data_IF_355197960639
#
_entry.id   IF_355197960639
#
_cell.length_a   1.000
_cell.length_b   1.000
_cell.length_c   1.000
_cell.angle_alpha   90.00
_cell.angle_beta   90.00
_cell.angle_gamma   90.00
#
_symmetry.space_group_name_H-M   'P 1'
#
loop_
_entity.id
_entity.type
_entity.pdbx_description
1 polymer ?
#
# COMPACT_ATOMS: atom_id res chain seq x y z
N UNK A 1 41.80 36.43 19.16
CA UNK A 1 41.49 35.39 17.86
C UNK A 1 40.84 34.16 18.24
N UNK A 2 40.02 34.02 17.62
CA UNK A 2 38.83 32.89 17.35
C UNK A 2 39.50 31.83 16.84
N UNK A 3 39.38 30.56 16.81
CA UNK A 3 38.02 29.84 17.73
C UNK A 3 38.82 28.45 17.43
N UNK A 4 38.05 27.77 19.32
CA UNK A 4 37.92 26.23 19.08
C UNK A 4 36.87 25.68 18.26
N UNK A 5 37.16 24.19 17.90
CA UNK A 5 36.75 23.34 17.40
C UNK A 5 36.53 22.03 18.01
N UNK A 6 35.63 22.19 19.09
CA UNK A 6 34.69 21.15 19.68
C UNK A 6 34.07 20.98 18.93
N UNK A 7 33.04 19.70 19.13
CA UNK A 7 31.61 19.13 19.09
C UNK A 7 31.41 17.78 17.59
N UNK A 8 31.82 16.77 17.48
CA UNK A 8 31.82 15.80 16.51
C UNK A 8 30.71 15.38 17.45
N UNK A 9 29.84 15.10 18.41
CA UNK A 9 28.69 14.66 18.72
C UNK A 9 27.34 14.62 19.56
N UNK A 10 26.82 15.41 18.19
CA UNK A 10 25.81 15.39 18.79
C UNK A 10 24.37 16.09 18.11
N UNK A 11 23.67 15.34 17.28
CA UNK A 11 22.71 15.36 15.94
C UNK A 11 21.92 14.11 15.66
N UNK A 12 22.15 13.44 17.03
CA UNK A 12 20.87 12.11 16.25
C UNK A 12 19.65 12.60 17.21
N UNK A 13 19.02 13.76 17.75
CA UNK A 13 18.05 13.20 18.70
C UNK A 13 17.68 14.83 18.32
N UNK A 14 16.25 15.56 17.43
CA UNK A 14 15.28 16.66 17.75
C UNK A 14 14.78 16.85 16.31
N UNK A 15 14.22 16.10 15.60
CA UNK A 15 12.89 16.84 14.79
C UNK A 15 11.71 16.05 15.08
N UNK A 16 10.76 16.52 15.72
CA UNK A 16 9.62 16.20 16.79
C UNK A 16 8.96 17.39 16.70
N UNK A 17 8.39 17.90 16.19
CA UNK A 17 7.48 18.90 16.42
C UNK A 17 7.67 20.53 15.86
N UNK A 18 6.45 20.70 15.54
CA UNK A 18 6.25 22.02 14.85
C UNK A 18 5.89 22.92 14.16
N UNK A 19 5.56 22.84 12.99
CA UNK A 19 5.00 24.06 12.31
C UNK A 19 3.59 23.40 11.72
N UNK A 20 2.29 23.44 12.22
CA UNK A 20 1.04 23.57 11.89
C UNK A 20 0.91 25.21 11.42
N UNK A 21 0.09 24.70 10.09
CA UNK A 21 -0.56 26.37 9.30
C UNK A 21 -0.16 27.39 9.08
N UNK A 22 -0.76 26.86 7.41
CA UNK A 22 -0.27 28.49 6.48
C UNK A 22 0.49 27.86 5.42
N UNK A 23 -0.30 27.18 4.25
CA UNK A 23 -0.14 27.16 2.73
C UNK A 23 -1.31 26.34 2.10
N UNK A 24 -2.25 26.65 2.49
CA UNK A 24 -3.21 26.26 1.55
C UNK A 24 -3.25 26.49 0.24
N UNK A 25 -3.21 25.73 -0.78
CA UNK A 25 -3.18 25.49 -2.43
C UNK A 25 -2.14 24.38 -2.67
N UNK A 26 -2.88 23.16 -3.19
CA UNK A 26 -2.90 22.31 -3.77
C UNK A 26 -1.41 21.55 -3.84
N UNK A 27 -1.08 20.98 -2.53
CA UNK A 27 0.19 20.01 -2.57
C UNK A 27 -0.46 18.55 -2.18
N UNK A 28 -1.69 18.15 -2.36
CA UNK A 28 -1.66 16.34 -2.78
C UNK A 28 -0.79 16.38 -2.57
N UNK A 29 0.27 15.66 -2.28
CA UNK A 29 1.79 15.13 -2.40
C UNK A 29 1.03 13.79 -2.85
N UNK A 30 -0.18 13.34 -3.71
CA UNK A 30 -0.03 11.84 -4.27
C UNK A 30 1.15 10.94 -4.24
N UNK A 31 0.54 10.21 -2.47
CA UNK A 31 1.18 8.79 -2.33
C UNK A 31 1.06 7.74 -3.46
N UNK A 32 1.40 8.06 -4.84
CA UNK A 32 1.22 6.75 -5.87
C UNK A 32 0.96 5.50 -5.62
N UNK A 33 0.23 4.95 -5.55
CA UNK A 33 0.24 3.68 -5.04
C UNK A 33 -0.72 3.54 -3.76
N UNK A 34 -0.31 4.19 -2.62
CA UNK A 34 -0.56 3.81 -1.10
C UNK A 34 -2.40 4.08 -1.02
N UNK A 35 -3.15 4.84 -1.79
CA UNK A 35 -4.49 4.51 -2.05
C UNK A 35 -5.00 3.62 -2.69
N UNK A 36 -4.66 2.37 -3.14
CA UNK A 36 -5.12 1.29 -3.98
C UNK A 36 -5.80 0.43 -3.25
N UNK A 37 -7.16 0.60 -3.69
CA UNK A 37 -8.04 -0.23 -3.30
C UNK A 37 -7.92 -1.98 -2.87
N UNK A 38 -6.89 -2.49 -3.03
CA UNK A 38 -6.09 -3.92 -2.98
C UNK A 38 -5.68 -3.53 -1.25
N UNK A 39 -5.38 -2.67 -0.50
CA UNK A 39 -5.09 -2.43 1.18
C UNK A 39 -6.76 -2.77 1.71
N UNK A 40 -7.36 -2.63 1.44
CA UNK A 40 -8.97 -3.43 1.96
C UNK A 40 -8.95 -4.91 1.49
N UNK A 41 -8.55 -5.36 0.70
CA UNK A 41 -8.08 -6.92 0.40
C UNK A 41 -7.26 -7.58 0.95
N UNK A 42 -5.92 -6.83 1.57
CA UNK A 42 -4.73 -6.82 2.73
C UNK A 42 -5.29 -7.01 4.19
N UNK A 43 -6.08 -5.98 4.51
CA UNK A 43 -6.61 -6.34 6.02
C UNK A 43 -7.79 -7.29 6.31
N UNK A 44 -8.97 -7.75 5.07
CA UNK A 44 -9.19 -8.67 5.08
C UNK A 44 -8.61 -9.72 5.21
N UNK A 45 -7.47 -10.36 4.44
CA UNK A 45 -7.04 -11.21 4.87
C UNK A 45 -5.94 -11.16 5.67
N UNK A 46 -5.46 -10.13 6.54
CA UNK A 46 -4.89 -10.40 7.98
C UNK A 46 -6.25 -10.34 9.11
N UNK A 47 -7.35 -9.84 8.67
CA UNK A 47 -8.25 -10.29 9.39
C UNK A 47 -8.27 -12.01 9.62
N UNK A 48 -8.49 -12.65 8.45
CA UNK A 48 -8.76 -14.07 8.36
C UNK A 48 -7.17 -15.15 9.03
N UNK A 49 -6.47 -14.30 9.74
CA UNK A 49 -5.53 -14.58 10.14
C UNK A 49 -4.42 -15.03 8.77
N UNK A 50 -4.37 -14.37 7.64
CA UNK A 50 -3.67 -14.85 6.15
C UNK A 50 -2.44 -13.82 6.21
N UNK A 51 -1.85 -13.12 7.42
CA UNK A 51 -0.85 -12.05 7.33
C UNK A 51 0.25 -12.26 6.32
N UNK A 52 0.48 -11.63 5.62
CA UNK A 52 2.44 -11.36 4.84
C UNK A 52 3.50 -11.72 5.68
N UNK A 53 4.31 -12.17 5.63
CA UNK A 53 5.60 -11.94 6.31
C UNK A 53 6.47 -10.60 6.13
N UNK A 54 7.28 -10.37 6.78
CA UNK A 54 8.17 -9.13 6.64
C UNK A 54 9.35 -9.77 5.77
N UNK A 55 9.80 -9.11 4.82
CA UNK A 55 10.61 -9.27 3.04
C UNK A 55 9.58 -9.74 2.39
N UNK A 56 8.14 -10.44 2.78
CA UNK A 56 7.43 -11.17 1.77
C UNK A 56 7.13 -10.41 0.56
N UNK A 57 7.29 -10.53 -0.87
CA UNK A 57 6.48 -10.29 -1.91
C UNK A 57 5.33 -10.34 -2.18
N UNK A 58 4.30 -9.75 -2.91
CA UNK A 58 2.69 -9.76 -3.33
C UNK A 58 2.64 -11.20 -3.95
N UNK A 59 3.78 -11.25 -4.69
CA UNK A 59 3.60 -12.58 -5.11
C UNK A 59 3.77 -14.13 -4.39
N UNK A 60 4.94 -14.05 -3.80
CA UNK A 60 5.39 -15.00 -3.00
C UNK A 60 4.11 -15.59 -1.94
N UNK A 61 3.30 -14.01 -1.58
CA UNK A 61 1.99 -14.38 -0.35
C UNK A 61 1.19 -14.98 -1.03
N UNK A 62 0.63 -14.54 -2.44
CA UNK A 62 -0.28 -15.29 -3.34
C UNK A 62 0.35 -16.22 -3.83
N UNK A 63 1.11 -16.16 -4.04
CA UNK A 63 1.35 -18.14 -3.96
C UNK A 63 1.41 -19.43 -2.62
N UNK A 64 1.12 -18.55 -1.57
CA UNK A 64 1.21 -19.13 -0.47
C UNK A 64 -0.73 -19.61 -0.33
N UNK A 65 -1.27 -18.37 -0.45
CA UNK A 65 -2.79 -17.93 -0.68
C UNK A 65 -3.47 -18.84 -1.60
N UNK A 66 -2.98 -19.00 -3.01
CA UNK A 66 -3.19 -20.11 -3.68
C UNK A 66 -3.68 -21.43 -3.66
N UNK A 67 -3.44 -22.45 -2.45
CA UNK A 67 -4.19 -23.73 -2.16
C UNK A 67 -5.54 -23.09 -0.91
N UNK A 68 -5.81 -21.80 -0.96
CA UNK A 68 -7.25 -21.87 0.05
C UNK A 68 -7.92 -20.90 -1.43
N UNK A 69 -8.83 -21.53 -1.20
CA UNK A 69 -9.74 -21.65 -2.28
C UNK A 69 -10.87 -20.42 -1.73
N UNK A 70 -11.11 -20.85 -0.10
CA UNK A 70 -11.26 -19.16 0.22
C UNK A 70 -11.25 -18.16 -0.14
N UNK A 71 -10.15 -17.66 -0.53
CA UNK A 71 -9.24 -16.68 -1.14
C UNK A 71 -9.84 -15.98 -2.49
N UNK A 72 -10.11 -17.46 -2.83
CA UNK A 72 -10.46 -16.55 -4.15
C UNK A 72 -9.36 -16.38 -5.41
N UNK A 73 -7.83 -17.23 -5.13
CA UNK A 73 -7.13 -17.29 -5.82
C UNK A 73 -6.54 -16.13 -7.41
N UNK A 74 -7.74 -17.00 -7.91
CA UNK A 74 -7.78 -16.59 -9.06
C UNK A 74 -8.04 -14.85 -9.13
N UNK A 75 -9.19 -14.16 -8.29
CA UNK A 75 -9.80 -13.70 -8.39
C UNK A 75 -8.62 -12.32 -7.78
N UNK A 76 -7.95 -12.56 -6.43
CA UNK A 76 -6.78 -11.94 -5.71
C UNK A 76 -5.60 -12.13 -6.82
N UNK A 77 -5.13 -12.75 -7.68
CA UNK A 77 -4.48 -12.70 -8.43
C UNK A 77 -4.87 -11.42 -9.45
N UNK A 78 -6.03 -11.66 -10.36
CA UNK A 78 -6.28 -9.96 -11.35
C UNK A 78 -6.36 -8.49 -10.40
N UNK A 79 -6.78 -8.61 -9.15
CA UNK A 79 -6.26 -7.35 -8.18
C UNK A 79 -5.21 -6.88 -8.21
N UNK A 80 -4.21 -8.04 -8.01
CA UNK A 80 -2.67 -8.25 -7.72
C UNK A 80 -2.10 -7.57 -9.16
N UNK A 81 -2.56 -8.05 -10.02
CA UNK A 81 -1.98 -7.08 -11.73
C UNK A 81 -2.13 -6.07 -12.08
N UNK A 82 -3.17 -5.84 -11.01
CA UNK A 82 -4.25 -4.14 -11.31
C UNK A 82 -3.27 -3.28 -10.41
N UNK A 83 -3.01 -3.93 -9.24
CA UNK A 83 -2.14 -3.20 -8.64
C UNK A 83 -0.63 -2.84 -8.68
N UNK A 84 -0.27 -3.60 -9.24
CA UNK A 84 1.20 -3.90 -9.84
C UNK A 84 1.35 -2.65 -11.08
N UNK A 85 0.79 -2.98 -12.06
CA UNK A 85 0.39 -1.72 -12.67
C UNK A 85 -0.18 -0.31 -12.33
N UNK A 86 -0.65 0.02 -11.59
CA UNK A 86 -1.20 0.88 -11.23
C UNK A 86 0.39 1.85 -10.27
N UNK A 87 1.20 0.44 -9.66
CA UNK A 87 2.19 1.44 -9.08
C UNK A 87 3.53 1.25 -10.07
N UNK A 88 3.48 0.43 -10.99
CA UNK A 88 5.10 0.69 -11.50
C UNK A 88 4.57 0.50 -13.14
N UNK A 89 3.63 1.00 -13.59
CA UNK A 89 3.46 0.99 -14.96
C UNK A 89 3.39 2.57 -15.61
N UNK A 90 4.82 2.85 -16.52
CA UNK A 90 4.93 4.23 -16.91
C UNK A 90 4.06 4.67 -18.17
N UNK A 91 3.22 4.29 -18.57
CA UNK A 91 2.72 4.08 -19.80
C UNK A 91 1.34 4.81 -19.06
N UNK A 92 1.14 4.43 -18.43
CA UNK A 92 -0.48 5.36 -17.27
C UNK A 92 -1.37 4.16 -16.66
N UNK A 93 -1.81 4.36 -15.92
CA UNK A 93 -2.94 3.82 -14.93
C UNK A 93 -4.50 4.18 -15.10
N UNK A 94 -5.06 4.70 -15.92
CA UNK A 94 -6.40 4.83 -16.81
C UNK A 94 -7.21 4.74 -15.60
N UNK A 95 -8.14 6.08 -15.14
CA UNK A 95 -9.44 5.86 -14.26
C UNK A 95 -10.43 4.13 -15.05
N UNK A 96 -10.57 4.18 -16.09
CA UNK A 96 -10.94 2.91 -16.59
C UNK A 96 -10.29 1.57 -15.70
N UNK A 97 -8.91 1.47 -15.62
CA UNK A 97 -8.19 0.57 -15.05
C UNK A 97 -8.46 0.47 -13.56
N UNK A 98 -8.68 2.09 -13.10
CA UNK A 98 -9.20 1.95 -11.40
C UNK A 98 -10.92 1.48 -11.48
N UNK A 99 -11.20 1.89 -11.96
CA UNK A 99 -13.18 1.43 -12.07
C UNK A 99 -12.85 0.00 -11.97
N UNK A 100 -11.93 -0.55 -12.54
CA UNK A 100 -12.08 -2.06 -12.61
C UNK A 100 -11.32 -2.51 -11.47
N UNK A 101 -10.05 -2.06 -11.15
CA UNK A 101 -9.43 -2.29 -9.67
C UNK A 101 -10.61 -2.41 -8.40
N UNK A 102 -11.22 -1.30 -8.54
CA UNK A 102 -12.38 -0.86 -7.21
C UNK A 102 -13.64 -2.03 -7.64
N UNK A 103 -13.90 -2.73 -8.81
CA UNK A 103 -14.80 -3.47 -9.18
C UNK A 103 -14.76 -4.91 -8.42
N UNK A 104 -13.00 -5.25 -8.93
CA UNK A 104 -12.52 -6.69 -8.93
C UNK A 104 -12.29 -6.96 -6.90
N UNK A 105 -12.05 -5.75 -6.24
CA UNK A 105 -12.11 -6.06 -4.82
C UNK A 105 -13.25 -5.94 -4.01
N UNK A 106 -14.40 -5.33 -4.78
CA UNK A 106 -15.72 -5.12 -4.42
C UNK A 106 -15.98 -6.69 -4.34
N UNK A 107 -15.71 -7.56 -5.78
CA UNK A 107 -16.48 -8.61 -5.83
C UNK A 107 -15.85 -9.60 -4.78
N UNK A 108 -14.20 -9.52 -4.83
CA UNK A 108 -13.68 -10.19 -3.92
C UNK A 108 -13.93 -10.33 -2.79
N UNK A 109 -13.98 -9.09 -2.03
CA UNK A 109 -14.82 -8.70 -0.66
C UNK A 109 -16.36 -9.10 0.38
N UNK A 110 -17.06 -9.19 -1.26
CA UNK A 110 -18.53 -9.57 -0.91
C UNK A 110 -18.75 -11.69 -1.01
N UNK A 111 -17.46 -11.79 -2.08
CA UNK A 111 -17.47 -13.57 -2.08
C UNK A 111 -17.10 -14.19 -0.91
N UNK A 112 -15.96 -13.08 0.22
CA UNK A 112 -15.06 -13.80 1.32
C UNK A 112 -15.96 -13.41 2.50
N UNK A 113 -17.19 -12.40 2.36
CA UNK A 113 -18.07 -11.69 3.71
C UNK A 113 -18.73 -13.26 4.15
N UNK A 114 -18.83 -13.81 5.10
CA UNK A 114 -19.68 -14.62 5.65
C UNK A 114 -21.07 -13.84 5.60
N UNK A 115 -22.30 -14.57 5.01
CA UNK A 115 -23.18 -14.01 4.66
C UNK A 115 -23.87 -13.56 6.51
#
# INVERSE_FOLDING_TARGET
MSAQLESGREVCHKILTNVASVIHGQRDTLRLGLDSEFYAVEERLKAMGLVRHEGESLLDWHGRLKQREEVQPELLQVILNLHYRYRFDPIGFDENDRSLLKEQVRKWLEAIQPA
#
